data_IF_602926332023
#
_entry.id   IF_602926332023
#
_cell.length_a   1.000
_cell.length_b   1.000
_cell.length_c   1.000
_cell.angle_alpha   90.00
_cell.angle_beta   90.00
_cell.angle_gamma   90.00
#
_symmetry.space_group_name_H-M   'P 1'
#
loop_
_entity.id
_entity.type
_entity.pdbx_description
1 polymer ?
#
# COMPACT_ATOMS: atom_id res chain seq x y z
N UNK A 1 12.42 -6.91 12.03
CA UNK A 1 13.68 -6.69 13.00
C UNK A 1 13.38 -7.74 13.51
N UNK A 2 14.70 -8.45 14.01
CA UNK A 2 14.74 -9.03 15.18
C UNK A 2 15.45 -8.68 16.35
N UNK A 3 14.50 -9.38 17.63
CA UNK A 3 15.09 -9.42 18.91
C UNK A 3 15.73 -10.55 20.12
N UNK A 4 16.77 -10.27 20.41
CA UNK A 4 17.55 -11.44 21.56
C UNK A 4 16.19 -11.46 22.45
N UNK A 5 15.49 -12.96 22.57
CA UNK A 5 15.02 -13.49 23.40
C UNK A 5 15.79 -14.39 24.69
N UNK A 6 15.63 -14.41 25.57
CA UNK A 6 16.33 -15.32 26.41
C UNK A 6 15.23 -16.44 26.47
N UNK A 7 16.16 -17.77 26.26
CA UNK A 7 15.37 -18.98 26.53
C UNK A 7 15.91 -19.32 28.00
N UNK A 8 14.49 -20.11 28.23
CA UNK A 8 14.78 -21.28 29.45
C UNK A 8 14.36 -22.50 29.48
N UNK A 9 14.81 -23.37 30.48
CA UNK A 9 14.64 -24.82 30.72
C UNK A 9 13.31 -24.92 31.05
N UNK A 10 12.70 -26.24 31.03
CA UNK A 10 11.40 -26.31 32.06
C UNK A 10 11.52 -26.27 33.59
N UNK A 11 12.81 -26.03 33.97
CA UNK A 11 12.98 -25.58 35.52
C UNK A 11 13.01 -24.19 35.69
N UNK A 12 12.72 -23.19 34.68
CA UNK A 12 13.07 -21.96 34.66
C UNK A 12 14.32 -21.30 34.60
N UNK A 13 15.47 -21.78 33.88
CA UNK A 13 16.60 -21.84 34.21
C UNK A 13 17.51 -21.27 32.98
N UNK A 14 18.10 -20.04 32.82
CA UNK A 14 18.75 -19.34 31.31
C UNK A 14 19.36 -19.96 30.73
N UNK A 15 18.77 -20.67 29.73
CA UNK A 15 20.03 -22.02 28.91
C UNK A 15 20.30 -20.90 27.84
N UNK A 16 20.09 -19.61 27.27
CA UNK A 16 20.97 -19.10 26.23
C UNK A 16 19.93 -18.32 25.43
N UNK A 17 20.12 -17.49 24.57
CA UNK A 17 19.86 -16.22 23.73
C UNK A 17 19.27 -16.89 22.47
N UNK A 18 18.35 -16.67 21.58
CA UNK A 18 17.64 -16.88 20.57
C UNK A 18 17.41 -15.12 19.62
N UNK A 19 17.59 -15.44 18.58
CA UNK A 19 16.41 -14.17 17.43
C UNK A 19 15.46 -14.55 17.98
N UNK A 20 14.40 -13.70 17.83
CA UNK A 20 13.28 -13.79 17.43
C UNK A 20 12.86 -12.99 16.67
N UNK A 21 12.10 -13.63 15.48
CA UNK A 21 11.50 -12.64 14.10
C UNK A 21 10.44 -12.05 14.69
N UNK A 22 10.45 -10.36 15.30
CA UNK A 22 9.12 -9.69 15.97
C UNK A 22 8.40 -9.81 14.50
N UNK A 23 8.40 -9.15 13.69
CA UNK A 23 8.13 -9.03 12.53
C UNK A 23 7.49 -9.85 11.36
N UNK A 24 5.98 -10.16 10.84
CA UNK A 24 5.64 -10.55 10.23
C UNK A 24 6.52 -10.64 8.86
N UNK A 25 7.27 -11.47 8.06
CA UNK A 25 7.61 -10.97 7.10
C UNK A 25 6.89 -11.10 6.13
N UNK A 26 5.75 -10.82 5.72
CA UNK A 26 4.73 -10.33 4.56
C UNK A 26 4.25 -9.04 4.90
N UNK A 27 3.83 -8.81 3.47
CA UNK A 27 3.82 -7.16 2.87
C UNK A 27 1.91 -7.03 3.56
N UNK A 28 1.60 -5.73 4.44
CA UNK A 28 0.74 -5.77 4.82
C UNK A 28 -0.73 -6.10 3.78
N UNK A 29 -0.63 -5.59 2.30
CA UNK A 29 -1.70 -5.68 1.75
C UNK A 29 -1.81 -7.32 1.41
N UNK A 30 -1.30 -8.00 1.78
CA UNK A 30 -1.57 -9.31 1.09
C UNK A 30 -1.73 -10.39 2.21
N UNK A 31 -1.86 -9.75 3.61
CA UNK A 31 -2.75 -10.60 4.43
C UNK A 31 -4.76 -10.17 4.82
N UNK A 32 -4.93 -10.83 5.28
CA UNK A 32 -6.81 -10.95 5.20
C UNK A 32 -7.09 -9.70 5.95
N UNK A 33 -7.40 -8.64 5.44
CA UNK A 33 -8.61 -7.70 6.15
C UNK A 33 -8.99 -7.92 7.62
N UNK A 34 -9.48 -9.45 7.96
CA UNK A 34 -9.56 -9.63 9.84
C UNK A 34 -8.55 -9.70 10.32
N UNK A 35 -7.00 -9.76 9.66
CA UNK A 35 -6.16 -9.93 10.29
C UNK A 35 -4.89 -8.66 10.56
N UNK A 36 -5.77 -7.88 10.27
CA UNK A 36 -4.70 -6.55 10.04
C UNK A 36 -6.09 -5.51 11.49
N UNK A 37 -4.80 -4.89 12.36
CA UNK A 37 -5.55 -3.71 12.97
C UNK A 37 -5.17 -2.66 12.47
N UNK A 38 -6.29 -1.51 12.70
CA UNK A 38 -5.97 0.23 12.76
C UNK A 38 -5.08 0.21 12.55
N UNK A 39 -4.31 0.14 13.93
CA UNK A 39 -3.16 0.76 14.01
C UNK A 39 -2.03 0.09 13.09
N UNK A 40 -2.20 -1.37 12.94
CA UNK A 40 -1.51 -1.83 11.64
C UNK A 40 -1.34 -0.54 10.05
N UNK A 41 -2.86 -0.37 9.84
CA UNK A 41 -3.25 0.11 8.65
C UNK A 41 -2.67 2.16 9.29
N UNK A 42 -2.67 2.41 10.04
CA UNK A 42 -2.38 3.90 10.15
C UNK A 42 -0.60 3.70 10.31
N UNK A 43 -0.04 2.51 11.01
CA UNK A 43 1.66 3.14 10.80
C UNK A 43 1.94 2.40 9.52
N UNK A 44 1.07 1.71 8.68
CA UNK A 44 1.57 1.69 7.13
C UNK A 44 1.19 2.65 5.89
N UNK A 45 0.12 3.44 6.15
CA UNK A 45 -0.07 4.94 5.86
C UNK A 45 1.18 5.90 6.10
N UNK A 46 1.70 5.71 7.25
CA UNK A 46 2.64 6.43 8.00
C UNK A 46 4.17 5.87 7.36
N UNK A 47 4.64 5.37 7.08
CA UNK A 47 5.77 4.72 6.76
C UNK A 47 5.18 4.90 4.90
N UNK A 48 4.43 4.87 4.26
CA UNK A 48 4.21 4.33 2.59
C UNK A 48 4.01 6.08 2.17
N UNK A 49 3.54 7.23 2.94
CA UNK A 49 3.31 8.33 2.62
C UNK A 49 4.42 9.40 2.80
N UNK A 50 5.34 8.97 4.24
CA UNK A 50 6.18 10.00 4.89
C UNK A 50 5.52 10.80 5.69
N UNK A 51 4.22 10.97 6.10
CA UNK A 51 3.23 11.72 6.61
C UNK A 51 3.36 11.07 7.93
N UNK A 52 3.23 11.65 8.92
CA UNK A 52 3.42 11.49 10.59
C UNK A 52 1.91 11.45 11.29
N UNK A 53 0.78 12.34 10.32
CA UNK A 53 -0.47 12.43 10.98
C UNK A 53 -0.95 10.64 10.53
N UNK A 54 -1.96 10.44 11.32
CA UNK A 54 -3.03 9.30 10.85
C UNK A 54 -3.79 9.65 9.67
N UNK A 55 -4.25 8.57 8.60
CA UNK A 55 -5.04 9.03 7.42
C UNK A 55 -6.61 8.84 8.30
N UNK A 56 -7.44 9.58 7.27
CA UNK A 56 -8.70 9.59 7.59
C UNK A 56 -9.61 8.49 7.50
N UNK A 57 -9.51 7.68 5.97
CA UNK A 57 -10.19 6.62 5.96
C UNK A 57 -9.12 5.85 4.91
N UNK A 58 -9.11 4.54 4.61
CA UNK A 58 -8.60 3.95 3.94
C UNK A 58 -9.57 2.98 3.42
N UNK A 59 -9.14 2.22 2.17
CA UNK A 59 -9.91 1.00 1.49
C UNK A 59 -9.19 0.15 1.22
N UNK A 60 -8.82 -1.06 1.68
CA UNK A 60 -7.91 -2.35 1.73
C UNK A 60 -8.68 -2.97 0.67
N UNK A 61 -8.59 -3.50 -0.43
CA UNK A 61 -9.52 -4.32 -1.28
C UNK A 61 -8.42 -5.31 -2.52
N UNK A 62 -9.40 -7.02 -2.16
CA UNK A 62 -8.56 -7.41 -3.56
C UNK A 62 -9.78 -7.93 -4.44
N UNK A 63 -9.49 -7.75 -5.43
CA UNK A 63 -10.17 -8.22 -6.93
C UNK A 63 -9.54 -8.92 -7.23
N UNK A 64 -10.50 -10.09 -8.19
CA UNK A 64 -10.24 -11.33 -8.65
C UNK A 64 -10.82 -11.68 -10.38
N UNK A 65 -11.27 -12.21 -11.19
CA UNK A 65 -11.56 -12.57 -12.23
C UNK A 65 -10.63 -11.70 -13.51
N UNK A 66 -11.55 -10.94 -14.03
CA UNK A 66 -11.03 -10.46 -15.31
C UNK A 66 -10.10 -9.07 -15.07
N UNK A 67 -9.85 -8.59 -13.88
CA UNK A 67 -8.84 -7.97 -13.67
C UNK A 67 -8.29 -8.47 -11.97
N UNK A 68 -6.51 -8.97 -12.32
CA UNK A 68 -6.58 -9.51 -10.73
C UNK A 68 -5.33 -8.68 -10.16
N UNK A 69 -5.80 -7.75 -9.06
CA UNK A 69 -5.66 -6.98 -7.88
C UNK A 69 -5.50 -6.96 -6.78
N UNK A 70 -4.53 -5.96 -5.91
CA UNK A 70 -4.83 -5.45 -4.70
C UNK A 70 -4.73 -4.64 -4.23
N UNK A 71 -5.55 -3.10 -4.04
CA UNK A 71 -4.90 -2.11 -3.56
C UNK A 71 -5.43 -1.84 -2.49
N UNK A 72 -4.71 -0.73 -1.84
CA UNK A 72 -4.81 -0.31 -0.45
C UNK A 72 -4.53 1.22 -0.64
N UNK A 73 -5.53 2.08 -0.37
CA UNK A 73 -5.97 3.59 -0.47
C UNK A 73 -6.12 3.89 0.48
N UNK A 74 -5.21 5.13 0.79
CA UNK A 74 -5.87 6.04 1.93
C UNK A 74 -5.90 7.33 1.77
N UNK A 75 -6.96 7.88 2.22
CA UNK A 75 -7.22 9.79 2.38
C UNK A 75 -6.20 10.40 3.28
N UNK A 76 -4.90 11.44 3.02
CA UNK A 76 -4.95 12.12 4.08
C UNK A 76 -5.43 12.79 4.90
N UNK A 77 -5.28 12.86 6.31
CA UNK A 77 -6.23 14.06 7.16
C UNK A 77 -5.91 15.36 6.92
N UNK A 78 -4.46 15.64 6.82
CA UNK A 78 -4.38 17.03 6.41
C UNK A 78 -3.66 17.14 4.61
N UNK A 79 -3.95 18.11 3.97
CA UNK A 79 -3.47 18.35 2.83
C UNK A 79 -2.07 18.28 2.66
N UNK A 80 -1.10 17.33 1.90
CA UNK A 80 -0.47 17.43 1.39
C UNK A 80 0.28 19.02 1.09
N UNK A 81 1.69 19.43 1.49
CA UNK A 81 1.73 21.03 1.53
C UNK A 81 2.41 21.34 -0.16
N UNK A 82 2.32 20.55 -0.78
CA UNK A 82 2.55 20.80 -2.49
C UNK A 82 1.35 20.25 -3.26
N UNK A 83 0.38 20.29 -2.85
CA UNK A 83 -0.66 19.45 -3.32
C UNK A 83 -1.29 20.56 -4.32
N UNK A 84 -0.79 22.01 -4.47
CA UNK A 84 -1.17 23.24 -5.58
C UNK A 84 -0.09 23.32 -6.53
N UNK A 85 1.30 22.59 -6.15
CA UNK A 85 1.95 22.45 -7.31
C UNK A 85 2.38 21.61 -8.57
N UNK A 86 1.88 22.21 -9.22
CA UNK A 86 1.70 21.36 -10.96
C UNK A 86 3.19 20.16 -10.91
N UNK A 87 4.32 20.35 -10.62
CA UNK A 87 5.32 20.12 -10.91
C UNK A 87 5.24 18.54 -10.19
N UNK A 88 4.49 18.58 -8.70
CA UNK A 88 4.86 17.58 -7.95
C UNK A 88 4.15 16.13 -8.27
N UNK A 89 5.06 15.37 -7.66
CA UNK A 89 5.35 13.79 -7.91
C UNK A 89 4.13 13.41 -6.95
N UNK A 90 2.77 12.91 -7.70
CA UNK A 90 1.94 11.88 -6.87
C UNK A 90 1.96 10.93 -7.64
N UNK A 91 0.65 10.17 -6.94
CA UNK A 91 0.45 8.44 -7.57
C UNK A 91 0.49 7.81 -6.54
N UNK A 92 0.40 5.94 -6.96
CA UNK A 92 0.36 4.99 -5.64
C UNK A 92 1.76 4.48 -6.20
N UNK A 93 1.93 4.13 -5.05
CA UNK A 93 3.02 2.66 -5.17
C UNK A 93 2.64 1.50 -5.95
N UNK A 94 3.68 1.57 -7.05
CA UNK A 94 2.98 0.54 -8.07
C UNK A 94 3.78 -1.02 -7.31
N UNK A 95 3.24 -1.98 -7.85
CA UNK A 95 3.72 -3.40 -7.49
C UNK A 95 2.96 -4.17 -8.38
N UNK A 96 4.08 -4.76 -8.66
CA UNK A 96 3.59 -6.62 -10.00
C UNK A 96 3.88 -7.59 -9.20
N UNK A 97 3.20 -8.41 -8.72
CA UNK A 97 3.36 -9.84 -8.29
C UNK A 97 4.08 -9.59 -7.05
N UNK A 98 3.74 -8.65 -6.37
CA UNK A 98 4.80 -8.16 -5.07
C UNK A 98 5.97 -7.58 -4.97
N UNK A 99 6.40 -7.44 -6.54
CA UNK A 99 7.20 -6.96 -6.61
C UNK A 99 7.54 -5.21 -6.62
N UNK A 100 8.09 -4.88 -6.27
CA UNK A 100 8.09 -3.05 -6.15
C UNK A 100 8.27 -2.65 -7.72
N UNK A 101 7.96 -2.13 -8.31
CA UNK A 101 8.41 -1.08 -9.46
C UNK A 101 8.97 0.42 -9.33
N UNK A 102 7.76 0.94 -9.08
CA UNK A 102 7.72 2.49 -9.34
C UNK A 102 6.95 2.91 -7.78
N UNK A 103 7.46 4.42 -7.80
CA UNK A 103 6.57 5.27 -6.60
C UNK A 103 5.94 6.28 -7.70
N UNK A 104 4.63 6.83 -7.35
CA UNK A 104 4.53 7.98 -7.88
C UNK A 104 4.06 7.73 -9.32
N UNK A 105 3.12 6.51 -9.26
CA UNK A 105 2.49 5.95 -10.55
C UNK A 105 1.09 7.11 -10.98
N UNK A 106 1.13 8.03 -11.41
CA UNK A 106 -0.04 9.17 -11.18
C UNK A 106 -1.14 8.54 -12.14
N UNK A 107 -0.81 7.46 -13.27
CA UNK A 107 -1.41 6.83 -14.19
C UNK A 107 -2.73 6.07 -13.55
N UNK A 108 -2.41 5.76 -12.23
CA UNK A 108 -4.02 4.81 -11.49
C UNK A 108 -4.53 6.05 -10.93
N UNK A 109 -4.34 7.26 -10.83
CA UNK A 109 -5.51 7.86 -10.43
C UNK A 109 -5.82 9.10 -10.84
N UNK A 110 -7.15 9.88 -11.09
CA UNK A 110 -7.23 11.48 -12.25
C UNK A 110 -6.49 12.43 -10.80
N UNK A 111 -6.33 13.34 -11.78
CA UNK A 111 -5.80 14.61 -11.16
C UNK A 111 -6.73 15.22 -9.88
N UNK A 112 -7.74 14.97 -10.19
CA UNK A 112 -8.98 15.83 -9.22
C UNK A 112 -8.86 14.52 -7.93
N UNK A 113 -8.10 13.26 -8.07
CA UNK A 113 -7.96 12.61 -6.62
C UNK A 113 -6.47 12.44 -6.61
N UNK A 114 -5.49 13.36 -7.03
CA UNK A 114 -3.89 13.37 -6.75
C UNK A 114 -3.98 13.66 -4.93
N UNK A 115 -4.45 13.87 -4.10
CA UNK A 115 -4.80 13.23 -2.76
C UNK A 115 -4.26 11.95 -2.08
N UNK A 116 -5.08 11.47 -3.46
CA UNK A 116 -5.00 10.06 -2.47
C UNK A 116 -3.50 9.61 -2.48
N UNK A 117 -2.94 8.80 -1.39
CA UNK A 117 -1.50 7.63 -1.19
C UNK A 117 -2.09 6.31 -1.22
N UNK A 118 -1.47 5.33 -1.14
CA UNK A 118 -1.47 4.14 -1.28
C UNK A 118 -0.81 3.26 -2.30
N UNK A 119 -1.26 2.24 -2.48
CA UNK A 119 -0.68 1.25 -3.52
C UNK A 119 -1.61 0.66 -4.28
N UNK A 120 -0.72 0.11 -5.41
CA UNK A 120 -1.83 -0.96 -5.89
C UNK A 120 -0.61 -2.54 -6.44
N UNK A 121 -1.08 -3.77 -6.25
CA UNK A 121 -0.37 -5.04 -6.42
C UNK A 121 -0.71 -5.19 -7.57
N UNK A 122 -0.64 -5.36 -9.18
CA UNK A 122 -1.17 -6.07 -10.34
C UNK A 122 -0.86 -7.09 -10.65
N UNK A 123 -1.57 -8.71 -10.82
CA UNK A 123 -0.49 -9.44 -11.29
C UNK A 123 -1.23 -9.40 -13.08
N UNK A 124 -1.91 -8.46 -13.78
CA UNK A 124 -2.27 -8.16 -14.84
C UNK A 124 -0.91 -7.25 -15.68
N UNK A 125 -0.20 -6.78 -14.80
CA UNK A 125 1.10 -5.84 -15.83
C UNK A 125 2.48 -6.82 -15.52
N UNK A 126 3.17 -6.86 -16.67
CA UNK A 126 4.31 -7.20 -16.83
C UNK A 126 5.25 -6.30 -15.93
N UNK A 127 6.39 -7.42 -15.06
CA UNK A 127 6.95 -6.67 -13.80
C UNK A 127 8.35 -5.64 -14.90
N UNK A 128 8.31 -5.50 -16.62
CA UNK A 128 8.85 -4.64 -17.30
C UNK A 128 8.21 -3.71 -17.52
N UNK A 129 7.27 -3.50 -16.95
CA UNK A 129 6.56 -2.35 -16.94
C UNK A 129 7.22 -0.51 -16.83
N UNK A 130 7.19 0.22 -17.47
CA UNK A 130 7.65 1.27 -17.62
C UNK A 130 6.21 2.34 -17.37
N UNK A 131 7.26 4.10 -16.49
CA UNK A 131 5.85 4.86 -17.06
C UNK A 131 5.74 5.28 -18.69
N UNK A 132 6.69 5.19 -19.45
CA UNK A 132 5.50 4.99 -20.65
C UNK A 132 5.25 4.26 -20.95
N UNK A 133 4.82 2.66 -21.00
CA UNK A 133 4.30 1.98 -20.79
C UNK A 133 3.09 2.04 -19.87
N UNK A 134 2.67 2.78 -18.93
CA UNK A 134 1.67 2.52 -18.32
C UNK A 134 1.33 3.32 -19.15
N UNK A 135 1.32 4.48 -19.57
CA UNK A 135 0.13 6.22 -20.46
C UNK A 135 -0.62 5.54 -21.28
N UNK A 136 -0.29 4.40 -22.18
CA UNK A 136 -1.26 3.95 -23.39
C UNK A 136 -1.64 2.84 -22.83
N UNK A 137 -1.40 2.19 -21.89
CA UNK A 137 -1.79 0.64 -21.79
C UNK A 137 -3.44 0.65 -21.24
N UNK A 138 -4.19 -0.54 -21.64
CA UNK A 138 -5.17 -0.85 -21.44
C UNK A 138 -5.87 -1.01 -19.59
N UNK A 139 -5.00 -2.04 -19.71
CA UNK A 139 -5.07 -2.31 -18.50
C UNK A 139 -4.86 -1.25 -16.93
N UNK A 140 -4.01 -0.64 -17.59
CA UNK A 140 -3.60 0.15 -16.76
C UNK A 140 -4.89 1.72 -16.48
N UNK A 141 -5.55 1.74 -17.91
CA UNK A 141 -6.44 2.94 -18.23
C UNK A 141 -8.21 1.95 -17.56
N UNK A 142 -7.96 0.73 -16.92
CA UNK A 142 -8.87 -0.06 -16.82
C UNK A 142 -9.13 -0.18 -14.92
N UNK A 143 -7.45 -0.32 -14.52
CA UNK A 143 -7.24 -0.53 -13.09
C UNK A 143 -7.88 0.90 -12.70
N UNK A 144 -7.47 2.58 -13.10
CA UNK A 144 -7.56 3.81 -13.08
C UNK A 144 -8.63 4.03 -12.72
N UNK A 145 -9.88 3.44 -13.51
CA UNK A 145 -11.38 3.67 -13.42
C UNK A 145 -11.63 2.20 -12.62
N UNK A 146 -11.08 1.50 -12.21
CA UNK A 146 -11.63 0.49 -10.90
C UNK A 146 -11.58 1.44 -10.19
N UNK A 147 -9.66 2.01 -9.78
CA UNK A 147 -8.95 2.60 -8.81
C UNK A 147 -10.41 4.05 -8.25
N UNK A 148 -10.82 5.01 -9.43
CA UNK A 148 -11.37 5.65 -9.18
C UNK A 148 -12.77 5.60 -8.63
N UNK A 149 -13.30 4.46 -8.93
CA UNK A 149 -15.01 4.45 -8.53
C UNK A 149 -14.63 4.25 -6.94
N UNK A 150 -13.59 2.99 -6.91
CA UNK A 150 -13.22 2.64 -5.28
C UNK A 150 -12.71 3.80 -4.50
N UNK A 151 -11.96 4.95 -4.77
CA UNK A 151 -12.03 6.22 -4.20
C UNK A 151 -13.45 6.99 -3.74
N UNK A 152 -13.99 7.26 -4.81
CA UNK A 152 -15.42 7.97 -4.65
C UNK A 152 -15.90 7.33 -3.41
N UNK A 153 -16.55 5.56 -3.56
CA UNK A 153 -17.37 4.91 -3.05
C UNK A 153 -16.67 4.90 -1.38
N UNK A 154 -15.28 5.41 -1.10
CA UNK A 154 -14.37 5.45 0.04
C UNK A 154 -15.06 7.04 0.49
N UNK A 155 -15.31 7.85 -0.06
CA UNK A 155 -15.24 8.87 0.21
C UNK A 155 -17.18 9.69 0.04
N UNK A 156 -18.11 8.66 -0.13
CA UNK A 156 -18.97 8.83 0.19
C UNK A 156 -19.48 8.37 0.95
N UNK A 157 -19.12 7.90 2.69
CA UNK A 157 -19.20 6.90 3.55
C UNK A 157 -19.07 7.95 4.60
#
# INVERSE_FOLDING_TARGET
MEILAKEYDEEGKETGIKWEKINKAQALWTRSKSEISDEEYKEFYKHLSHDFADPLLWAHNKVEGNQEYTSLLYVPSKAPWDLFNREHKHGLKLYVQRVFIMDDAEQFMPNYLRFMRGLIDSNDLPLNVSREILQDNKVTAALRKALTKRSLQMLEN
#
